data_IF_165771382058
#
_entry.id   IF_165771382058
#
_cell.length_a   1.000
_cell.length_b   1.000
_cell.length_c   1.000
_cell.angle_alpha   90.00
_cell.angle_beta   90.00
_cell.angle_gamma   90.00
#
_symmetry.space_group_name_H-M   'P 1'
#
loop_
_entity.id
_entity.type
_entity.pdbx_description
1 polymer ?
#
# COMPACT_ATOMS: atom_id res chain seq x y z
N UNK A 1 -19.36 12.49 17.76
CA UNK A 1 -19.16 12.68 16.60
C UNK A 1 -20.31 13.63 15.53
N UNK A 2 -21.18 13.70 15.70
CA UNK A 2 -21.63 14.92 15.34
C UNK A 2 -21.80 16.25 15.17
N UNK A 3 -21.05 16.63 16.18
CA UNK A 3 -20.52 17.99 16.74
C UNK A 3 -19.17 18.56 15.46
N UNK A 4 -18.13 17.23 15.56
CA UNK A 4 -17.20 17.61 14.99
C UNK A 4 -17.27 17.76 13.00
N UNK A 5 -18.25 16.73 12.88
CA UNK A 5 -18.87 16.78 11.19
C UNK A 5 -19.58 18.15 10.75
N UNK A 6 -19.95 18.79 11.85
CA UNK A 6 -21.12 19.81 11.61
C UNK A 6 -19.70 21.18 11.16
N UNK A 7 -18.65 21.46 12.62
CA UNK A 7 -17.64 21.90 12.43
C UNK A 7 -16.59 21.58 11.07
N UNK A 8 -16.18 20.56 10.91
CA UNK A 8 -15.54 19.90 9.69
C UNK A 8 -15.92 20.79 8.35
N UNK A 9 -17.54 20.32 7.79
CA UNK A 9 -18.53 20.70 7.02
C UNK A 9 -18.81 22.42 6.73
N UNK A 10 -18.49 23.33 8.07
CA UNK A 10 -18.32 24.84 7.72
C UNK A 10 -17.11 24.97 7.18
N UNK A 11 -15.81 24.93 8.37
CA UNK A 11 -14.54 25.55 8.14
C UNK A 11 -14.26 24.54 6.81
N UNK A 12 -14.35 23.57 6.24
CA UNK A 12 -14.03 22.65 4.95
C UNK A 12 -14.84 22.79 3.57
N UNK A 13 -15.29 23.77 3.73
CA UNK A 13 -16.66 23.63 2.51
C UNK A 13 -16.00 23.36 1.07
N UNK A 14 -14.73 24.32 0.90
CA UNK A 14 -14.46 24.36 -0.35
C UNK A 14 -13.66 22.97 -0.76
N UNK A 15 -12.95 22.38 0.35
CA UNK A 15 -12.00 21.38 0.03
C UNK A 15 -12.98 20.02 0.14
N UNK A 16 -14.18 19.57 1.10
CA UNK A 16 -15.26 19.12 0.57
C UNK A 16 -15.55 19.09 -0.36
N UNK A 17 -16.14 20.43 -1.07
CA UNK A 17 -16.77 20.53 -2.23
C UNK A 17 -15.95 19.87 -3.60
N UNK A 18 -14.64 20.29 -3.23
CA UNK A 18 -13.24 19.64 -4.33
C UNK A 18 -13.46 18.27 -4.16
N UNK A 19 -13.44 17.90 -2.95
CA UNK A 19 -13.16 15.97 -2.95
C UNK A 19 -14.59 15.53 -3.34
N UNK A 20 -15.30 15.77 -3.34
CA UNK A 20 -16.83 15.66 -3.80
C UNK A 20 -16.83 14.94 -5.41
N UNK A 21 -15.90 16.24 -5.87
CA UNK A 21 -16.12 16.05 -7.54
C UNK A 21 -14.89 15.36 -8.03
N UNK A 22 -14.06 14.38 -6.90
CA UNK A 22 -12.88 13.96 -7.75
C UNK A 22 -13.20 12.46 -8.24
N UNK A 23 -13.06 12.04 -9.67
CA UNK A 23 -13.21 10.88 -10.08
C UNK A 23 -12.60 9.79 -9.42
N UNK A 24 -13.65 8.51 -9.19
CA UNK A 24 -13.25 7.28 -8.56
C UNK A 24 -11.72 6.55 -9.32
N UNK A 25 -11.63 6.98 -10.81
CA UNK A 25 -10.25 6.38 -11.41
C UNK A 25 -10.35 7.35 -12.45
N UNK A 26 -8.94 7.54 -12.65
CA UNK A 26 -8.69 8.67 -13.68
C UNK A 26 -7.22 7.71 -14.67
N UNK A 27 -7.97 7.86 -16.33
CA UNK A 27 -7.00 7.60 -16.97
C UNK A 27 -6.22 8.37 -17.46
N UNK A 28 -5.02 8.38 -17.77
CA UNK A 28 -4.43 9.30 -18.28
C UNK A 28 -2.90 8.84 -19.20
N UNK A 29 -2.82 8.89 -20.39
CA UNK A 29 -2.09 7.83 -21.18
C UNK A 29 -2.36 6.56 -20.87
N UNK A 30 -1.49 5.72 -21.06
CA UNK A 30 -1.47 4.62 -20.60
C UNK A 30 -1.46 4.17 -18.99
N UNK A 31 -1.77 4.45 -18.37
CA UNK A 31 -1.85 4.52 -16.61
C UNK A 31 -3.38 4.91 -16.38
N UNK A 32 -3.89 3.97 -15.71
CA UNK A 32 -4.98 3.90 -14.99
C UNK A 32 -4.61 4.22 -13.31
N UNK A 33 -5.20 5.07 -12.87
CA UNK A 33 -5.00 5.41 -11.73
C UNK A 33 -6.36 5.02 -10.88
N UNK A 34 -6.40 4.42 -9.48
CA UNK A 34 -7.50 3.42 -8.80
C UNK A 34 -6.95 3.51 -7.41
N UNK A 35 -7.87 3.70 -6.44
CA UNK A 35 -7.51 3.81 -5.04
C UNK A 35 -7.07 2.25 -4.82
N UNK A 36 -7.98 1.13 -4.98
CA UNK A 36 -7.59 -0.16 -4.65
C UNK A 36 -7.33 -1.22 -5.58
N UNK A 37 -8.08 -1.25 -6.70
CA UNK A 37 -8.02 -2.27 -7.98
C UNK A 37 -9.32 -1.81 -8.96
N UNK A 38 -9.26 -2.75 -9.69
CA UNK A 38 -10.05 -3.40 -10.64
C UNK A 38 -10.51 -4.64 -10.97
N UNK A 39 -11.46 -4.77 -10.90
CA UNK A 39 -11.77 -6.80 -11.27
C UNK A 39 -11.10 -7.21 -12.31
N UNK A 40 -10.85 -8.55 -12.66
CA UNK A 40 -10.69 -9.37 -13.87
C UNK A 40 -10.99 -9.02 -15.27
N UNK A 41 -11.29 -7.73 -15.66
CA UNK A 41 -12.60 -7.61 -16.77
C UNK A 41 -12.19 -7.10 -18.19
N UNK A 42 -12.05 -7.03 -18.60
CA UNK A 42 -11.58 -6.24 -19.98
C UNK A 42 -12.07 -4.71 -20.31
N UNK A 43 -13.11 -4.31 -19.56
CA UNK A 43 -13.96 -3.12 -19.03
C UNK A 43 -14.04 -2.64 -18.05
N UNK A 44 -12.61 -1.88 -17.35
CA UNK A 44 -12.40 -1.67 -15.92
C UNK A 44 -13.63 -0.42 -15.65
N UNK A 45 -14.28 0.05 -16.44
CA UNK A 45 -15.71 0.73 -16.58
C UNK A 45 -16.94 0.15 -15.94
N UNK A 46 -16.81 -1.14 -16.11
CA UNK A 46 -18.21 -2.13 -15.34
C UNK A 46 -17.66 -2.73 -14.57
N UNK A 47 -16.63 -2.11 -13.68
CA UNK A 47 -16.06 -2.74 -12.16
C UNK A 47 -17.37 -1.47 -11.16
N UNK A 48 -17.49 -2.55 -10.44
CA UNK A 48 -18.02 -1.62 -9.07
C UNK A 48 -17.54 -0.72 -8.08
N UNK A 49 -18.14 0.28 -7.48
CA UNK A 49 -17.86 1.19 -6.46
C UNK A 49 -17.24 0.49 -5.50
N UNK A 50 -16.83 -0.67 -5.34
CA UNK A 50 -16.10 -1.40 -4.11
C UNK A 50 -15.15 -1.88 -4.36
N UNK A 51 -15.25 -2.56 -5.85
CA UNK A 51 -13.79 -2.99 -6.56
C UNK A 51 -12.38 -1.45 -6.44
N UNK A 52 -13.51 -0.50 -6.61
CA UNK A 52 -12.24 0.42 -6.94
C UNK A 52 -11.60 1.19 -5.75
N UNK A 53 -12.17 1.03 -4.62
CA UNK A 53 -12.09 1.38 -3.02
C UNK A 53 -12.16 0.71 -2.17
N UNK A 54 -12.51 -0.69 -2.23
CA UNK A 54 -12.32 -1.69 -1.30
C UNK A 54 -11.55 -3.13 -2.01
N UNK A 55 -11.02 -3.17 -2.94
CA UNK A 55 -10.43 -4.36 -3.70
C UNK A 55 -9.16 -5.13 -2.68
N UNK A 56 -9.18 -5.69 -1.84
CA UNK A 56 -7.94 -6.34 -1.20
C UNK A 56 -7.16 -7.47 -2.49
N UNK A 57 -5.55 -7.75 -2.08
CA UNK A 57 -5.21 -8.40 -2.86
C UNK A 57 -4.76 -7.79 -4.16
N UNK A 58 -5.20 -7.10 -4.84
CA UNK A 58 -5.34 -6.17 -6.23
C UNK A 58 -3.80 -7.18 -6.87
N UNK A 59 -2.78 -6.80 -6.63
CA UNK A 59 -1.49 -7.22 -7.18
C UNK A 59 -1.27 -8.83 -6.84
N UNK A 60 -1.85 -9.25 -6.58
CA UNK A 60 -1.64 -11.16 -6.30
C UNK A 60 -2.76 -11.84 -7.36
N UNK A 61 -4.24 -11.14 -7.36
CA UNK A 61 -5.25 -10.72 -8.18
C UNK A 61 -4.58 -10.92 -10.00
N UNK A 62 -3.74 -9.75 -10.21
CA UNK A 62 -4.03 -9.31 -11.49
C UNK A 62 -5.23 -8.57 -11.78
N UNK A 63 -4.66 -8.07 -13.54
CA UNK A 63 -6.08 -7.48 -14.10
C UNK A 63 -5.58 -8.05 -15.87
N UNK A 64 -6.64 -7.75 -16.69
CA UNK A 64 -6.70 -8.27 -18.27
C UNK A 64 -6.33 -7.07 -19.29
N UNK A 65 -6.54 -5.66 -18.14
CA UNK A 65 -6.34 -4.45 -18.93
C UNK A 65 -5.20 -4.17 -19.66
N UNK A 66 -5.08 -3.34 -21.22
CA UNK A 66 -3.91 -3.10 -21.51
C UNK A 66 -2.72 -1.82 -21.20
N UNK A 67 -3.76 -1.36 -19.83
CA UNK A 67 -3.39 -0.32 -19.44
C UNK A 67 -2.18 -0.72 -18.15
N UNK A 68 -1.22 0.03 -17.31
CA UNK A 68 -0.61 -0.14 -16.54
C UNK A 68 -1.31 0.84 -15.12
N UNK A 69 -1.66 -0.26 -14.43
CA UNK A 69 -3.08 0.09 -13.34
C UNK A 69 -1.81 0.37 -11.91
N UNK A 70 -1.97 1.47 -11.59
CA UNK A 70 -1.32 2.31 -10.44
C UNK A 70 -2.25 2.05 -9.26
N UNK A 71 -1.88 1.87 -7.84
CA UNK A 71 -3.05 1.77 -7.12
C UNK A 71 -2.02 1.97 -5.45
N UNK A 72 -3.30 2.63 -4.40
CA UNK A 72 -3.02 2.44 -3.01
C UNK A 72 -3.61 1.49 -1.87
N UNK A 73 -4.35 1.71 -1.37
CA UNK A 73 -4.79 0.75 -0.29
C UNK A 73 -4.56 -0.05 0.26
N UNK A 74 -3.80 -1.23 -0.23
CA UNK A 74 -3.20 -2.04 0.99
C UNK A 74 -1.50 -1.68 0.65
N UNK A 75 -0.69 -1.77 1.94
CA UNK A 75 0.45 -0.98 2.04
C UNK A 75 1.47 -2.30 1.31
N UNK A 76 2.13 -1.67 0.72
CA UNK A 76 3.38 -2.95 -0.45
C UNK A 76 3.58 -4.06 0.10
N UNK A 77 3.99 -3.46 1.64
CA UNK A 77 4.31 -4.19 2.52
C UNK A 77 3.70 -5.99 3.25
N UNK A 78 2.14 -5.42 2.86
CA UNK A 78 1.58 -6.63 2.64
C UNK A 78 1.36 -7.92 1.95
N UNK A 79 1.79 -6.96 0.79
CA UNK A 79 2.11 -8.57 -0.33
C UNK A 79 3.18 -9.47 -0.45
N UNK A 80 4.37 -9.23 0.56
CA UNK A 80 5.42 -9.91 0.65
C UNK A 80 5.97 -10.05 2.03
N UNK A 81 5.39 -11.20 2.37
CA UNK A 81 5.50 -11.77 3.96
C UNK A 81 7.04 -11.18 4.93
N UNK A 82 8.03 -10.82 4.20
CA UNK A 82 9.65 -11.31 4.52
C UNK A 82 9.84 -9.54 4.48
N UNK A 83 9.20 -8.63 3.99
CA UNK A 83 9.55 -7.13 3.59
C UNK A 83 8.59 -6.70 5.03
N UNK A 84 10.00 -5.98 5.59
CA UNK A 84 9.42 -5.03 6.55
C UNK A 84 9.55 -3.44 5.29
N UNK A 85 9.69 -3.23 4.27
CA UNK A 85 9.34 -1.92 3.57
C UNK A 85 8.69 -1.57 3.07
N UNK A 86 8.25 -0.38 2.68
CA UNK A 86 6.62 -0.32 1.74
C UNK A 86 7.17 0.78 1.12
N UNK A 87 8.45 -0.08 -0.25
CA UNK A 87 8.52 1.08 -1.27
C UNK A 87 7.49 0.79 -2.73
N UNK A 88 7.61 1.54 -2.94
CA UNK A 88 6.97 1.16 -4.62
C UNK A 88 7.13 -0.33 -5.16
N UNK A 89 6.36 -0.71 -5.24
CA UNK A 89 6.37 -2.09 -6.20
C UNK A 89 5.74 -1.44 -7.86
N UNK A 90 6.66 -1.56 -9.11
CA UNK A 90 6.91 -1.84 -10.05
C UNK A 90 6.64 -3.23 -10.81
N UNK A 91 6.02 -3.84 -11.31
CA UNK A 91 5.83 -5.06 -12.14
C UNK A 91 5.11 -4.63 -13.38
N UNK A 92 6.30 -4.39 -14.21
CA UNK A 92 6.13 -4.39 -15.03
C UNK A 92 4.93 -5.82 -16.78
N UNK A 93 5.67 -6.64 -15.87
CA UNK A 93 5.00 -8.08 -16.70
C UNK A 93 3.45 -7.74 -16.24
N UNK A 94 3.10 -7.91 -14.95
CA UNK A 94 1.90 -7.72 -14.38
C UNK A 94 1.07 -6.53 -14.96
N UNK A 95 1.73 -5.59 -15.30
CA UNK A 95 1.66 -4.35 -15.78
C UNK A 95 0.52 -3.58 -14.20
N UNK A 96 1.17 -3.68 -13.03
CA UNK A 96 0.96 -2.98 -11.70
C UNK A 96 1.81 -2.14 -10.88
N UNK A 97 1.53 -1.03 -10.47
CA UNK A 97 2.35 -0.28 -9.61
C UNK A 97 1.57 0.06 -8.45
N UNK A 98 1.89 -0.55 -7.41
CA UNK A 98 1.47 -0.12 -5.99
C UNK A 98 2.17 1.01 -5.40
N UNK A 99 1.68 1.47 -4.81
CA UNK A 99 2.25 2.86 -4.32
C UNK A 99 2.32 3.22 -2.64
N UNK A 100 1.45 2.42 -2.15
CA UNK A 100 0.93 2.72 -0.79
C UNK A 100 1.61 2.07 0.25
N UNK A 101 2.24 3.31 0.88
CA UNK A 101 3.83 3.35 1.88
C UNK A 101 3.39 3.28 3.10
N UNK A 102 1.59 2.63 3.40
CA UNK A 102 1.24 2.27 5.02
C UNK A 102 0.98 3.60 5.91
N UNK A 103 1.30 4.65 4.86
CA UNK A 103 1.16 6.47 5.94
C UNK A 103 -0.16 6.32 6.67
N UNK A 104 -0.28 6.34 7.93
CA UNK A 104 -1.76 6.53 8.86
C UNK A 104 -2.03 5.30 9.43
N UNK A 105 -1.79 4.05 8.46
CA UNK A 105 -2.11 2.30 8.99
C UNK A 105 -1.31 1.53 9.84
N UNK A 106 0.16 2.07 9.67
CA UNK A 106 1.66 0.92 10.07
C UNK A 106 2.35 2.06 10.97
N UNK A 107 2.76 1.64 11.96
CA UNK A 107 3.69 1.98 13.03
C UNK A 107 4.82 2.25 12.02
N UNK A 108 5.77 1.30 10.99
CA UNK A 108 6.81 1.93 10.16
C UNK A 108 5.88 1.86 9.15
N UNK A 109 5.88 3.14 8.34
CA UNK A 109 5.51 3.72 7.49
C UNK A 109 6.34 4.67 6.50
N UNK A 110 5.62 4.97 5.54
CA UNK A 110 6.63 6.10 4.19
C UNK A 110 5.23 6.59 3.99
N UNK A 111 5.84 7.85 3.15
CA UNK A 111 4.75 8.47 2.08
C UNK A 111 5.97 8.04 0.79
N UNK A 112 5.10 7.66 -0.14
CA UNK A 112 5.79 7.23 -0.97
C UNK A 112 5.03 8.46 -2.10
N UNK A 113 6.30 9.02 -3.10
CA UNK A 113 6.04 9.33 -4.25
C UNK A 113 6.12 8.74 -5.81
N UNK A 114 5.71 8.50 -6.87
CA UNK A 114 5.69 7.91 -8.17
C UNK A 114 6.12 9.29 -9.17
N UNK A 115 7.57 9.40 -9.84
CA UNK A 115 7.65 10.33 -10.90
C UNK A 115 7.12 9.31 -11.97
N UNK A 116 6.61 9.13 -13.11
CA UNK A 116 6.46 8.66 -14.42
C UNK A 116 7.15 9.61 -15.36
N UNK A 117 8.06 9.61 -15.93
CA UNK A 117 8.44 10.10 -17.08
C UNK A 117 8.45 9.82 -18.20
N UNK A 118 8.16 10.24 -19.49
CA UNK A 118 7.62 9.73 -20.67
C UNK A 118 8.79 10.82 -21.37
N UNK A 119 9.85 10.36 -22.46
CA UNK A 119 10.55 11.14 -23.58
C UNK A 119 10.50 10.57 -24.41
N UNK A 120 10.03 11.37 -25.58
CA UNK A 120 10.25 10.17 -27.33
C UNK A 120 9.80 8.62 -27.36
N UNK A 121 8.79 8.58 -26.30
CA UNK A 121 8.39 7.52 -26.13
C UNK A 121 8.97 6.60 -25.36
N UNK A 122 10.17 6.57 -25.07
CA UNK A 122 10.75 6.16 -23.72
C UNK A 122 10.11 6.53 -22.28
N UNK A 123 9.35 5.12 -21.39
CA UNK A 123 9.19 5.47 -19.85
C UNK A 123 10.14 4.97 -18.82
N UNK A 124 10.64 6.23 -17.84
CA UNK A 124 11.23 6.29 -16.58
C UNK A 124 10.65 5.90 -15.50
N UNK A 125 10.70 5.36 -14.72
CA UNK A 125 10.14 5.63 -13.26
C UNK A 125 11.41 6.29 -12.16
N UNK A 126 11.12 7.37 -11.40
CA UNK A 126 11.87 7.42 -9.88
C UNK A 126 10.77 7.29 -9.13
N UNK A 127 11.36 6.97 -7.99
CA UNK A 127 10.61 6.96 -7.02
C UNK A 127 11.00 7.69 -5.45
N UNK A 128 10.02 8.18 -4.58
CA UNK A 128 10.89 9.34 -3.91
C UNK A 128 9.92 8.84 -3.04
N UNK A 129 10.52 8.87 -1.31
CA UNK A 129 9.98 8.63 -0.60
C UNK A 129 10.10 9.57 1.00
N UNK A 130 9.54 9.88 1.94
CA UNK A 130 9.19 10.29 3.57
C UNK A 130 9.09 9.14 4.28
N UNK A 131 10.31 9.03 5.02
CA UNK A 131 10.04 8.09 6.16
C UNK A 131 9.69 8.94 7.40
N UNK A 132 9.13 8.52 8.66
CA UNK A 132 8.81 9.34 9.66
C UNK A 132 9.76 9.03 11.05
N UNK A 133 11.12 8.22 10.74
CA UNK A 133 12.14 8.03 11.21
C UNK A 133 13.13 7.86 10.74
N UNK A 134 14.42 8.74 11.06
CA UNK A 134 15.75 8.71 10.53
C UNK A 134 15.97 7.30 10.16
N UNK A 135 17.14 7.55 8.90
CA UNK A 135 17.53 6.40 8.66
C UNK A 135 19.08 5.66 9.28
N UNK A 136 18.78 4.80 9.91
CA UNK A 136 20.38 4.50 11.05
C UNK A 136 20.70 3.54 10.19
N UNK A 137 22.21 3.87 10.30
CA UNK A 137 23.19 2.47 9.64
C UNK A 137 23.88 2.20 10.59
N UNK A 138 23.35 0.48 10.29
CA UNK A 138 24.44 -0.41 11.33
C UNK A 138 25.79 -0.05 10.74
N UNK A 139 26.40 -0.33 12.45
CA UNK A 139 27.93 -0.25 12.29
C UNK A 139 28.49 -1.70 12.39
N UNK A 140 27.64 -2.76 12.75
CA UNK A 140 28.15 -3.79 12.53
C UNK A 140 27.34 -5.02 12.17
N UNK A 141 27.71 -5.98 11.29
CA UNK A 141 27.11 -6.83 11.16
C UNK A 141 25.81 -7.66 11.84
N UNK A 142 24.92 -7.93 11.68
CA UNK A 142 23.81 -8.66 12.91
C UNK A 142 23.35 -10.12 11.94
N UNK A 143 24.10 -10.56 12.66
CA UNK A 143 24.00 -12.42 12.02
C UNK A 143 22.53 -13.11 12.79
N UNK A 144 21.43 -13.30 12.03
CA UNK A 144 20.70 -13.60 12.43
C UNK A 144 21.16 -15.54 13.04
N UNK A 145 20.18 -16.54 13.92
CA UNK A 145 20.71 -17.70 14.07
C UNK A 145 19.96 -18.36 13.01
N UNK A 146 19.33 -18.32 11.84
CA UNK A 146 19.03 -18.85 10.67
C UNK A 146 17.39 -19.37 10.88
N UNK A 147 16.92 -18.68 12.21
CA UNK A 147 15.51 -18.74 12.13
C UNK A 147 15.05 -17.66 11.69
N UNK A 148 13.55 -17.98 10.65
CA UNK A 148 13.39 -16.55 9.86
C UNK A 148 12.49 -16.02 10.93
N UNK A 149 12.36 -14.69 11.25
CA UNK A 149 10.84 -14.33 12.27
C UNK A 149 9.80 -13.76 11.08
N UNK A 150 8.88 -14.28 11.53
CA UNK A 150 7.35 -14.29 10.96
C UNK A 150 7.26 -12.93 11.11
N UNK A 151 6.64 -12.11 9.93
CA UNK A 151 5.84 -10.39 10.06
C UNK A 151 4.58 -10.88 10.44
N UNK A 152 4.10 -9.59 11.58
CA UNK A 152 2.60 -9.86 11.84
C UNK A 152 1.99 -8.86 11.07
N UNK A 153 1.29 -9.14 10.21
CA UNK A 153 0.72 -7.94 9.14
C UNK A 153 -0.70 -8.56 9.34
N UNK A 154 -1.44 -7.45 8.34
CA UNK A 154 -2.77 -7.81 7.80
C UNK A 154 -3.18 -9.15 6.83
N UNK A 155 -3.99 -9.89 6.84
CA UNK A 155 -5.15 -10.01 7.93
C UNK A 155 -4.71 -10.83 9.10
N UNK A 156 -3.50 -11.19 9.57
CA UNK A 156 -3.03 -12.26 10.37
C UNK A 156 -1.83 -11.29 11.40
N UNK A 157 -3.01 -10.79 12.78
CA UNK A 157 -1.85 -9.93 13.89
C UNK A 157 -2.93 -10.78 15.15
N UNK A 158 -3.18 -12.13 15.04
CA UNK A 158 -3.63 -13.41 16.34
C UNK A 158 -2.56 -13.59 16.49
N UNK A 159 -1.60 -13.60 17.74
CA UNK A 159 -0.49 -13.82 18.67
C UNK A 159 -0.81 -14.65 19.86
N UNK A 160 0.36 -15.84 19.78
CA UNK A 160 0.02 -16.22 21.31
C UNK A 160 1.42 -16.28 21.85
N UNK A 161 0.79 -15.79 23.32
CA UNK A 161 2.35 -15.30 23.99
C UNK A 161 3.01 -16.70 24.33
N UNK A 162 4.42 -17.13 24.28
CA UNK A 162 5.01 -17.93 24.31
C UNK A 162 6.37 -18.00 25.82
N UNK A 163 7.06 -16.78 25.44
CA UNK A 163 7.41 -16.19 27.00
C UNK A 163 8.06 -14.73 26.86
N UNK A 164 7.72 -14.11 27.94
CA UNK A 164 7.91 -12.58 28.43
C UNK A 164 8.82 -12.64 28.72
N UNK A 165 9.65 -11.59 27.97
CA UNK A 165 11.09 -11.08 27.72
C UNK A 165 11.11 -9.44 28.65
N UNK A 166 11.73 -9.07 29.22
CA UNK A 166 11.69 -7.68 29.98
C UNK A 166 11.80 -6.48 28.39
N UNK A 167 12.20 -6.50 27.67
CA UNK A 167 12.18 -5.83 26.33
C UNK A 167 11.73 -6.41 25.24
N UNK A 168 11.44 -7.84 24.95
CA UNK A 168 10.97 -8.34 23.77
C UNK A 168 10.16 -9.72 24.04
N UNK A 169 9.35 -10.34 23.61
CA UNK A 169 8.34 -11.39 23.88
C UNK A 169 8.83 -12.56 22.87
N UNK A 170 8.73 -13.72 22.86
CA UNK A 170 8.57 -14.50 22.23
C UNK A 170 7.03 -14.81 21.77
N UNK A 171 6.17 -14.54 20.77
CA UNK A 171 5.42 -15.02 20.75
C UNK A 171 5.02 -16.27 19.21
N UNK A 172 3.67 -16.80 18.99
CA UNK A 172 3.75 -17.60 17.65
C UNK A 172 2.53 -16.99 16.72
N UNK A 173 2.53 -16.89 15.99
CA UNK A 173 1.04 -16.05 15.34
C UNK A 173 0.46 -17.46 14.94
N UNK A 174 -0.92 -17.27 15.13
CA UNK A 174 -2.12 -18.33 15.57
C UNK A 174 -2.33 -19.11 14.01
N UNK A 175 -2.05 -18.25 13.17
CA UNK A 175 -2.82 -19.14 11.82
C UNK A 175 -1.78 -19.94 11.20
N UNK A 176 -0.59 -20.34 11.69
CA UNK A 176 0.26 -20.97 11.29
C UNK A 176 1.20 -21.91 11.86
N UNK A 177 0.74 -21.18 13.01
CA UNK A 177 1.97 -21.94 14.29
C UNK A 177 3.45 -21.22 13.88
N UNK A 178 3.70 -20.19 13.73
CA UNK A 178 5.07 -19.78 12.92
C UNK A 178 5.33 -18.66 14.29
#
# INVERSE_FOLDING_TARGET
HLGMQKIMAEKLKQELKFMSHLPTTLLFNDYLFVHAGVEPRENYKECGLSSYLELQHFYELGHSLKYTVVVGHLPTSNYFPRSIHNDIIIDEEKKIICIDGGTGVKPISQLNALIINSYKGEITYQTECVQPFPIGVLNKDLYGNGEVDHKIAFPDYEVKLMKKGKEFSQCYRVSDHV
#
